data_IF_578103587092
#
_entry.id   IF_578103587092
#
_cell.length_a   1.000
_cell.length_b   1.000
_cell.length_c   1.000
_cell.angle_alpha   90.00
_cell.angle_beta   90.00
_cell.angle_gamma   90.00
#
_symmetry.space_group_name_H-M   'P 1'
#
loop_
_entity.id
_entity.type
_entity.pdbx_description
1 polymer ?
#
# COMPACT_ATOMS: atom_id res chain seq x y z
N UNK A 1 52.88 49.62 -56.06
CA UNK A 1 54.26 49.49 -56.67
C UNK A 1 54.38 50.01 -58.21
N UNK A 2 54.69 51.59 -57.96
CA UNK A 2 54.76 52.52 -58.95
C UNK A 2 55.76 53.55 -58.26
N UNK A 3 56.66 54.17 -58.63
CA UNK A 3 57.63 54.90 -57.78
C UNK A 3 56.72 56.24 -57.40
N UNK A 4 57.69 56.54 -56.52
CA UNK A 4 57.92 57.69 -55.84
C UNK A 4 58.51 58.32 -55.97
N UNK A 5 58.83 58.95 -57.26
CA UNK A 5 59.96 59.87 -58.13
C UNK A 5 59.79 61.37 -58.56
N UNK A 6 58.72 62.36 -57.63
CA UNK A 6 59.13 63.53 -58.14
C UNK A 6 58.72 64.41 -56.42
N UNK A 7 60.14 63.87 -55.51
CA UNK A 7 60.23 64.86 -54.62
C UNK A 7 60.97 65.65 -54.75
N UNK A 8 60.29 66.63 -55.90
CA UNK A 8 60.57 68.01 -56.19
C UNK A 8 61.55 68.69 -54.70
N UNK A 9 62.80 68.95 -54.51
CA UNK A 9 63.25 69.46 -52.82
C UNK A 9 62.54 70.87 -52.57
N UNK A 10 61.05 70.35 -51.89
CA UNK A 10 60.63 71.63 -51.41
C UNK A 10 60.89 71.92 -50.48
N UNK A 11 61.12 73.51 -50.54
CA UNK A 11 61.58 74.78 -49.67
C UNK A 11 60.62 74.80 -47.98
N UNK A 12 59.99 74.21 -48.02
CA UNK A 12 59.00 74.09 -47.14
C UNK A 12 59.46 72.65 -46.31
N UNK A 13 59.23 72.61 -45.01
CA UNK A 13 59.98 71.51 -44.38
C UNK A 13 58.34 70.97 -44.46
N UNK A 14 57.89 70.37 -44.63
CA UNK A 14 56.63 69.79 -44.38
C UNK A 14 56.41 68.72 -42.93
N UNK A 15 58.05 68.14 -43.01
CA UNK A 15 57.60 66.94 -41.77
C UNK A 15 57.89 67.74 -40.23
N UNK A 16 58.34 68.85 -40.25
CA UNK A 16 58.34 70.04 -39.00
C UNK A 16 56.33 70.40 -38.82
N UNK A 17 55.87 70.56 -40.16
CA UNK A 17 54.12 70.98 -39.89
C UNK A 17 53.27 69.83 -40.08
N UNK A 18 53.70 68.32 -39.71
CA UNK A 18 52.87 67.18 -39.85
C UNK A 18 52.81 66.51 -38.19
N UNK A 19 54.82 67.41 -37.43
CA UNK A 19 54.54 66.52 -36.40
C UNK A 19 53.80 66.82 -35.12
N UNK A 20 52.94 65.86 -34.72
CA UNK A 20 51.22 65.74 -33.68
C UNK A 20 52.08 66.69 -32.42
N UNK A 21 53.31 67.50 -32.15
CA UNK A 21 53.98 68.34 -31.19
C UNK A 21 53.63 69.73 -31.82
N UNK A 22 53.26 69.94 -32.74
CA UNK A 22 53.39 70.92 -33.58
C UNK A 22 52.72 71.73 -32.74
N UNK A 23 53.29 73.06 -32.24
CA UNK A 23 52.53 74.16 -31.64
C UNK A 23 52.91 75.49 -32.87
N UNK A 24 51.65 76.85 -33.00
CA UNK A 24 51.97 77.47 -34.19
C UNK A 24 52.65 78.67 -33.47
N UNK A 25 52.69 78.85 -31.81
CA UNK A 25 53.12 80.08 -31.19
C UNK A 25 54.50 79.58 -31.34
N UNK A 26 54.88 78.41 -30.65
CA UNK A 26 56.49 78.06 -30.36
C UNK A 26 57.25 78.31 -31.73
N UNK A 27 56.93 77.82 -33.14
CA UNK A 27 57.02 77.88 -34.10
C UNK A 27 57.00 79.69 -34.73
N UNK A 28 56.13 80.27 -34.48
CA UNK A 28 56.59 81.75 -34.78
C UNK A 28 57.25 82.24 -33.82
N UNK A 29 57.73 82.02 -32.57
CA UNK A 29 58.88 82.40 -31.49
C UNK A 29 59.77 81.64 -32.27
N UNK A 30 60.29 80.43 -32.84
CA UNK A 30 61.65 80.51 -33.31
C UNK A 30 61.71 81.12 -34.36
N UNK A 31 61.41 81.61 -35.63
CA UNK A 31 61.25 82.24 -36.52
C UNK A 31 61.90 83.70 -36.20
N UNK A 32 60.55 84.12 -35.28
CA UNK A 32 61.30 85.71 -34.76
C UNK A 32 62.63 85.81 -34.11
N UNK A 33 63.32 84.96 -33.62
CA UNK A 33 64.33 84.86 -32.96
C UNK A 33 65.34 84.46 -34.23
N UNK A 34 65.32 83.62 -34.62
CA UNK A 34 66.06 83.03 -36.19
C UNK A 34 66.28 84.51 -37.16
N UNK A 35 65.23 85.47 -37.23
CA UNK A 35 65.01 86.44 -38.30
C UNK A 35 65.81 87.92 -37.82
N UNK A 36 65.76 88.24 -36.40
CA UNK A 36 66.58 89.39 -35.47
C UNK A 36 67.29 89.37 -34.83
N UNK A 37 68.05 89.91 -34.81
CA UNK A 37 69.31 90.27 -33.78
C UNK A 37 69.27 90.80 -32.72
N UNK A 38 69.66 90.44 -31.27
CA UNK A 38 69.15 91.08 -29.89
C UNK A 38 69.09 92.60 -30.06
N UNK A 39 70.53 92.91 -30.55
CA UNK A 39 70.55 94.93 -30.98
C UNK A 39 70.09 95.20 -31.61
N UNK A 40 68.79 94.95 -32.50
CA UNK A 40 68.30 95.63 -33.46
C UNK A 40 67.04 96.57 -32.94
N UNK A 41 66.75 98.02 -33.37
CA UNK A 41 65.53 98.55 -32.97
C UNK A 41 65.34 99.42 -33.69
N UNK A 42 64.07 99.41 -34.53
CA UNK A 42 62.61 98.35 -34.26
C UNK A 42 62.95 96.74 -34.97
N UNK A 43 62.43 96.20 -33.83
CA UNK A 43 62.03 94.62 -34.25
C UNK A 43 61.43 94.07 -35.44
N UNK A 44 62.09 94.21 -36.96
CA UNK A 44 61.79 93.27 -38.13
C UNK A 44 60.88 92.07 -37.94
N UNK A 45 59.36 92.77 -37.94
CA UNK A 45 58.30 91.68 -38.01
C UNK A 45 58.05 91.69 -39.57
N UNK A 46 58.23 92.20 -40.14
CA UNK A 46 58.08 92.00 -41.91
C UNK A 46 58.98 91.12 -42.60
N UNK A 47 59.86 90.86 -42.32
CA UNK A 47 60.52 89.47 -42.85
C UNK A 47 60.18 87.53 -42.39
N UNK A 48 59.96 87.50 -40.93
CA UNK A 48 59.38 86.76 -40.57
C UNK A 48 57.75 85.85 -41.25
N UNK A 49 57.24 87.30 -41.10
CA UNK A 49 55.63 87.93 -41.53
C UNK A 49 55.20 87.40 -43.35
N UNK A 50 56.48 87.87 -44.06
CA UNK A 50 56.85 87.17 -45.25
C UNK A 50 56.87 86.15 -45.53
N UNK A 51 57.97 85.19 -44.89
CA UNK A 51 58.42 84.04 -44.69
C UNK A 51 57.21 82.87 -44.69
N UNK A 52 56.52 83.01 -43.62
CA UNK A 52 55.04 82.52 -43.41
C UNK A 52 54.03 82.42 -44.23
N UNK A 53 53.89 83.66 -44.91
CA UNK A 53 53.10 83.95 -46.07
C UNK A 53 53.57 83.23 -47.16
N UNK A 54 54.57 83.28 -47.21
CA UNK A 54 54.78 82.72 -48.68
C UNK A 54 54.66 81.21 -48.56
N UNK A 55 55.22 80.65 -47.32
CA UNK A 55 55.39 79.09 -46.92
C UNK A 55 53.83 78.98 -47.08
N UNK A 56 52.86 79.53 -46.63
CA UNK A 56 51.04 79.09 -46.73
C UNK A 56 50.73 79.52 -47.63
N UNK A 57 51.31 80.10 -48.84
CA UNK A 57 50.60 79.91 -50.07
C UNK A 57 51.42 79.15 -50.80
N UNK A 58 52.64 78.38 -50.92
CA UNK A 58 53.17 77.73 -51.65
C UNK A 58 52.75 76.27 -50.94
N UNK A 59 52.19 75.76 -49.86
CA UNK A 59 50.86 74.79 -49.24
C UNK A 59 49.92 75.39 -49.70
N UNK A 60 49.06 76.15 -50.14
CA UNK A 60 48.00 76.19 -50.25
C UNK A 60 48.18 75.97 -52.20
N UNK A 61 49.24 76.70 -52.73
CA UNK A 61 49.28 76.40 -54.19
C UNK A 61 49.75 74.51 -54.31
N UNK A 62 50.50 74.03 -53.77
CA UNK A 62 50.61 72.50 -53.58
C UNK A 62 49.69 71.76 -53.65
N UNK A 63 48.41 72.72 -52.38
CA UNK A 63 46.87 71.67 -52.47
C UNK A 63 46.39 71.85 -53.49
N UNK A 64 46.15 72.84 -54.02
CA UNK A 64 45.36 73.63 -54.73
C UNK A 64 45.93 72.60 -56.00
N UNK A 65 47.34 72.44 -56.31
CA UNK A 65 47.73 71.55 -57.64
C UNK A 65 47.53 70.13 -57.62
N UNK A 66 47.55 69.60 -56.28
CA UNK A 66 47.22 68.24 -56.13
C UNK A 66 45.90 67.81 -56.02
N UNK A 67 45.02 68.20 -55.53
CA UNK A 67 43.86 68.92 -55.40
C UNK A 67 42.68 68.79 -57.17
N UNK A 68 43.80 69.81 -57.77
CA UNK A 68 43.40 69.97 -59.37
C UNK A 68 43.86 68.43 -60.28
N UNK A 69 45.10 68.27 -59.79
CA UNK A 69 45.40 66.85 -60.75
C UNK A 69 44.63 65.65 -60.23
N UNK A 70 44.49 65.46 -58.70
CA UNK A 70 44.01 64.14 -58.73
C UNK A 70 42.61 64.53 -58.12
N UNK A 71 41.95 65.52 -58.35
CA UNK A 71 40.06 65.42 -58.26
C UNK A 71 39.13 64.70 -58.79
N UNK A 72 39.90 64.07 -59.69
CA UNK A 72 39.32 62.65 -60.41
C UNK A 72 39.63 61.47 -58.99
N UNK A 73 40.75 61.01 -59.35
CA UNK A 73 40.65 59.91 -57.91
C UNK A 73 39.97 60.21 -57.00
N UNK A 74 40.31 61.24 -56.11
CA UNK A 74 39.46 61.49 -54.52
C UNK A 74 37.89 61.15 -54.99
N UNK A 75 37.52 61.98 -55.70
CA UNK A 75 35.90 61.83 -56.29
C UNK A 75 35.55 61.03 -56.81
N UNK A 76 36.22 59.87 -57.37
CA UNK A 76 35.80 58.64 -57.95
C UNK A 76 36.36 57.62 -56.09
N UNK A 77 37.25 57.68 -55.30
CA UNK A 77 37.38 57.14 -54.04
C UNK A 77 36.61 57.63 -53.34
N UNK A 78 35.84 58.78 -53.37
CA UNK A 78 34.50 59.17 -52.32
C UNK A 78 33.55 58.87 -52.94
N UNK A 79 33.54 58.44 -53.85
CA UNK A 79 32.04 57.50 -54.94
C UNK A 79 32.39 56.39 -54.42
N UNK A 80 33.16 56.04 -54.90
CA UNK A 80 33.30 54.15 -54.54
C UNK A 80 33.28 53.93 -53.33
N UNK A 81 33.41 54.76 -52.06
CA UNK A 81 33.37 54.33 -50.54
C UNK A 81 31.92 54.48 -50.19
N UNK A 82 31.30 55.58 -50.70
CA UNK A 82 29.74 55.69 -50.74
C UNK A 82 29.04 54.76 -51.42
N UNK A 83 29.21 54.38 -52.62
CA UNK A 83 28.54 53.35 -53.06
C UNK A 83 28.80 52.17 -52.55
N UNK A 84 29.80 51.79 -52.11
CA UNK A 84 30.19 50.16 -51.20
C UNK A 84 29.39 50.48 -49.99
N UNK A 85 29.74 51.52 -49.24
CA UNK A 85 28.94 51.40 -47.98
C UNK A 85 27.19 51.29 -47.93
N UNK A 86 26.81 51.81 -49.12
CA UNK A 86 25.71 52.24 -49.50
C UNK A 86 25.17 50.32 -49.56
N UNK A 87 25.92 49.47 -50.54
CA UNK A 87 25.69 48.48 -50.84
C UNK A 87 25.36 47.44 -49.47
N UNK A 88 26.44 47.26 -48.44
CA UNK A 88 26.82 47.18 -47.50
C UNK A 88 25.74 47.06 -46.60
N UNK A 89 25.13 48.51 -46.30
CA UNK A 89 23.58 48.96 -45.57
C UNK A 89 22.67 48.08 -46.46
N UNK A 90 22.46 48.07 -47.67
CA UNK A 90 21.28 47.54 -48.08
C UNK A 90 21.41 45.92 -47.67
N UNK A 91 22.05 45.57 -47.73
CA UNK A 91 22.62 43.65 -47.82
C UNK A 91 22.34 43.51 -46.17
N UNK A 92 23.00 44.35 -44.99
CA UNK A 92 22.83 44.17 -43.84
C UNK A 92 20.89 44.25 -43.80
N UNK A 93 20.73 45.49 -44.18
CA UNK A 93 19.09 45.96 -44.02
C UNK A 93 18.35 44.77 -44.51
N UNK A 94 18.60 44.15 -45.80
CA UNK A 94 17.44 43.19 -46.14
C UNK A 94 18.00 41.61 -45.30
N UNK A 95 19.49 41.43 -44.82
CA UNK A 95 19.28 40.42 -43.85
C UNK A 95 18.58 40.69 -42.82
N UNK A 96 18.74 41.87 -42.02
CA UNK A 96 17.62 41.85 -40.86
C UNK A 96 16.43 42.19 -41.03
N UNK A 97 16.32 42.45 -42.16
CA UNK A 97 14.68 42.40 -42.40
C UNK A 97 14.19 40.54 -42.62
N UNK A 98 14.78 40.15 -43.32
CA UNK A 98 14.89 38.52 -43.19
C UNK A 98 14.85 37.92 -41.92
N UNK A 99 15.75 37.94 -41.15
CA UNK A 99 15.88 37.83 -39.89
C UNK A 99 14.62 37.87 -38.51
N UNK A 100 14.05 39.32 -38.66
CA UNK A 100 12.87 39.55 -38.07
C UNK A 100 11.67 39.10 -38.96
N UNK A 101 11.66 38.82 -40.04
CA UNK A 101 10.90 37.63 -40.67
C UNK A 101 10.55 36.55 -40.08
N UNK A 102 11.80 35.76 -40.41
CA UNK A 102 11.99 34.53 -40.08
C UNK A 102 11.89 33.94 -38.43
N UNK A 103 12.07 35.24 -37.54
CA UNK A 103 11.49 35.35 -36.11
C UNK A 103 10.39 35.19 -36.03
N UNK A 104 9.89 36.55 -36.56
CA UNK A 104 8.00 36.37 -36.73
C UNK A 104 7.48 35.02 -36.82
N UNK A 105 7.80 33.94 -38.35
CA UNK A 105 7.46 32.84 -38.27
C UNK A 105 8.00 32.14 -37.63
N UNK A 106 8.92 32.19 -36.58
CA UNK A 106 9.27 30.85 -35.53
C UNK A 106 8.54 31.02 -34.09
N UNK A 107 8.08 32.36 -34.24
CA UNK A 107 6.98 32.62 -32.51
C UNK A 107 5.97 32.22 -33.25
N UNK A 108 5.51 32.59 -34.38
CA UNK A 108 4.22 32.39 -34.83
C UNK A 108 3.75 30.46 -34.61
N UNK A 109 4.93 30.04 -34.90
CA UNK A 109 4.89 28.47 -35.44
C UNK A 109 5.12 27.71 -34.57
N UNK A 110 6.42 28.31 -33.57
CA UNK A 110 6.54 27.28 -32.20
C UNK A 110 6.48 27.72 -30.95
N UNK A 111 6.63 29.04 -30.70
CA UNK A 111 6.11 29.53 -29.27
C UNK A 111 4.79 29.26 -28.72
N UNK A 112 4.12 30.20 -30.13
CA UNK A 112 2.62 29.84 -29.75
C UNK A 112 1.53 28.66 -29.94
N UNK A 113 2.39 27.61 -31.03
CA UNK A 113 1.92 26.56 -30.48
C UNK A 113 2.51 25.34 -29.91
N UNK A 114 3.89 25.84 -29.10
CA UNK A 114 4.15 25.16 -27.76
C UNK A 114 3.03 25.60 -26.56
N UNK A 115 2.55 27.23 -26.15
CA UNK A 115 1.78 27.36 -25.15
C UNK A 115 0.68 26.48 -25.35
N UNK A 116 -0.10 26.70 -26.74
CA UNK A 116 -1.33 25.81 -27.05
C UNK A 116 -1.04 23.94 -26.82
N UNK A 117 0.21 23.54 -27.11
CA UNK A 117 0.16 22.12 -26.90
C UNK A 117 0.42 21.81 -25.48
N UNK A 118 1.15 22.59 -24.26
CA UNK A 118 0.76 22.90 -22.83
C UNK A 118 -0.11 23.29 -22.34
N UNK A 119 -1.24 24.04 -22.83
CA UNK A 119 -2.40 23.88 -22.55
C UNK A 119 -3.23 22.51 -22.87
N UNK A 120 -3.29 22.19 -23.54
CA UNK A 120 -3.46 20.60 -24.05
C UNK A 120 -2.94 19.62 -23.12
N UNK A 121 -1.47 19.51 -22.70
CA UNK A 121 -1.12 19.36 -22.01
C UNK A 121 -1.55 18.47 -20.47
N UNK A 122 -1.79 20.04 -19.87
CA UNK A 122 -2.54 20.15 -18.83
C UNK A 122 -3.78 19.83 -18.92
N UNK A 123 -5.00 19.71 -19.86
CA UNK A 123 -6.11 19.29 -20.02
C UNK A 123 -6.30 17.87 -20.10
N UNK A 124 -5.01 17.21 -20.34
CA UNK A 124 -4.43 15.96 -20.83
C UNK A 124 -3.93 15.38 -19.26
N UNK A 125 -3.43 15.49 -18.90
CA UNK A 125 -3.13 15.69 -17.37
C UNK A 125 -4.47 15.56 -16.39
N UNK A 126 -5.26 16.61 -16.46
CA UNK A 126 -6.52 16.34 -15.66
C UNK A 126 -7.40 15.50 -16.59
N UNK A 127 -7.54 15.16 -17.50
CA UNK A 127 -8.44 13.95 -17.76
C UNK A 127 -8.17 12.75 -17.51
N UNK A 128 -6.52 12.74 -17.45
CA UNK A 128 -6.03 10.96 -16.91
C UNK A 128 -6.11 10.98 -15.44
N UNK A 129 -6.08 12.30 -14.71
CA UNK A 129 -5.84 11.94 -13.07
C UNK A 129 -7.48 11.84 -13.25
N UNK A 130 -8.96 12.26 -13.71
CA UNK A 130 -10.06 12.32 -13.45
C UNK A 130 -10.27 10.79 -13.82
N UNK A 131 -9.48 9.78 -15.06
CA UNK A 131 -10.24 8.81 -15.70
C UNK A 131 -9.61 7.47 -14.91
N UNK A 132 -8.14 7.84 -13.92
CA UNK A 132 -7.63 7.23 -13.16
C UNK A 132 -8.46 7.20 -12.01
N UNK A 133 -8.89 7.78 -11.44
CA UNK A 133 -9.77 8.50 -10.38
C UNK A 133 -11.39 7.17 -10.79
N UNK A 134 -11.69 7.80 -11.59
CA UNK A 134 -13.23 7.24 -12.56
C UNK A 134 -12.87 5.98 -12.40
N UNK A 135 -12.15 5.27 -12.72
CA UNK A 135 -11.50 3.32 -13.26
C UNK A 135 -11.97 3.31 -11.53
N UNK A 136 -10.92 3.51 -10.44
CA UNK A 136 -11.02 3.12 -9.00
C UNK A 136 -12.00 3.08 -8.79
N UNK A 137 -12.64 4.24 -8.93
CA UNK A 137 -14.03 4.61 -8.54
C UNK A 137 -15.39 3.73 -8.29
N UNK A 138 -15.18 3.15 -10.24
CA UNK A 138 -16.04 2.33 -10.98
C UNK A 138 -15.62 0.81 -10.05
N UNK A 139 -14.81 0.61 -10.10
CA UNK A 139 -14.13 -0.38 -9.62
C UNK A 139 -14.28 -1.20 -7.92
N UNK A 140 -14.16 -0.06 -6.97
CA UNK A 140 -14.89 -0.17 -5.95
C UNK A 140 -16.28 -0.38 -5.61
N UNK A 141 -16.92 0.53 -6.51
CA UNK A 141 -18.54 -0.02 -6.11
C UNK A 141 -19.14 -0.86 -7.34
N UNK A 142 -18.26 -1.50 -7.98
CA UNK A 142 -18.96 -2.75 -8.89
C UNK A 142 -18.30 -4.26 -7.72
N UNK A 143 -17.37 -4.20 -7.09
CA UNK A 143 -16.92 -4.72 -5.87
C UNK A 143 -18.00 -4.73 -4.64
N UNK A 144 -18.39 -3.32 -4.64
CA UNK A 144 -19.48 -3.00 -3.52
C UNK A 144 -20.97 -3.73 -3.89
N UNK A 145 -21.01 -3.11 -5.21
CA UNK A 145 -22.55 -3.99 -5.69
C UNK A 145 -22.47 -5.62 -5.53
N UNK A 146 -21.25 -6.09 -5.81
CA UNK A 146 -20.91 -7.57 -6.01
C UNK A 146 -21.13 -8.21 -4.49
N UNK A 147 -20.65 -7.41 -3.39
CA UNK A 147 -20.48 -7.98 -2.30
C UNK A 147 -21.90 -7.85 -1.61
N UNK A 148 -23.25 -6.74 -1.94
CA UNK A 148 -24.24 -6.84 -1.80
C UNK A 148 -25.11 -7.71 -1.79
N UNK A 149 -24.57 -8.20 -3.35
CA UNK A 149 -25.68 -9.22 -3.93
C UNK A 149 -25.09 -10.70 -3.22
N UNK A 150 -24.20 -10.58 -2.72
CA UNK A 150 -23.27 -11.93 -2.07
C UNK A 150 -24.07 -11.62 -0.18
N UNK A 151 -23.79 -10.77 0.31
CA UNK A 151 -24.84 -10.83 1.38
C UNK A 151 -25.82 -10.92 1.26
N UNK A 152 -26.95 -10.64 0.45
CA UNK A 152 -27.93 -11.41 0.54
C UNK A 152 -28.61 -12.61 0.02
N UNK A 153 -27.72 -13.29 -0.66
CA UNK A 153 -27.84 -14.55 -0.66
C UNK A 153 -27.77 -15.66 0.58
N UNK A 154 -26.46 -15.03 1.30
CA UNK A 154 -26.66 -15.10 2.77
C UNK A 154 -27.82 -14.60 3.93
N UNK A 155 -28.51 -13.69 3.36
CA UNK A 155 -29.63 -13.01 4.63
C UNK A 155 -30.77 -13.85 4.26
N UNK A 156 -30.99 -13.93 2.75
CA UNK A 156 -32.30 -14.22 2.36
C UNK A 156 -32.46 -16.13 2.71
N UNK A 157 -31.90 -16.52 2.91
CA UNK A 157 -31.70 -17.85 3.94
C UNK A 157 -32.39 -18.07 5.10
N UNK A 158 -32.18 -16.84 5.74
CA UNK A 158 -33.05 -16.64 7.22
C UNK A 158 -34.00 -16.21 7.60
N UNK A 159 -34.74 -15.57 6.54
CA UNK A 159 -36.24 -14.98 6.51
C UNK A 159 -37.18 -15.30 5.94
N UNK A 160 -37.03 -16.72 5.23
CA UNK A 160 -38.27 -17.48 4.46
C UNK A 160 -39.01 -18.17 5.45
N UNK A 161 -40.38 -18.05 5.62
CA UNK A 161 -41.08 -18.87 6.49
C UNK A 161 -40.95 -20.17 5.65
N UNK A 162 -40.46 -21.22 6.61
CA UNK A 162 -41.28 -22.70 6.75
C UNK A 162 -41.72 -23.57 6.34
N UNK A 163 -41.35 -23.79 5.06
CA UNK A 163 -42.45 -24.44 4.03
C UNK A 163 -41.33 -25.75 2.69
N UNK A 164 -40.45 -25.40 2.37
CA UNK A 164 -39.38 -25.81 1.86
C UNK A 164 -38.29 -26.92 2.34
N UNK A 165 -37.68 -27.65 2.98
CA UNK A 165 -36.77 -28.36 2.98
C UNK A 165 -35.31 -28.65 2.47
N UNK A 166 -35.36 -27.49 1.66
CA UNK A 166 -34.01 -28.04 0.59
C UNK A 166 -33.48 -26.86 0.57
N UNK A 167 -33.34 -25.14 0.66
CA UNK A 167 -32.66 -24.11 0.49
C UNK A 167 -31.34 -24.34 1.25
N UNK A 168 -30.67 -25.15 0.93
CA UNK A 168 -29.14 -25.43 1.44
C UNK A 168 -28.83 -23.61 1.94
N UNK A 169 -28.24 -23.08 2.71
CA UNK A 169 -27.79 -21.93 3.54
C UNK A 169 -25.77 -22.33 2.59
N UNK A 170 -25.84 -21.14 1.29
CA UNK A 170 -24.51 -21.07 0.60
C UNK A 170 -23.83 -20.43 1.59
N UNK A 171 -23.57 -21.67 2.33
CA UNK A 171 -21.65 -21.40 3.00
C UNK A 171 -20.59 -21.23 1.99
N UNK A 172 -20.78 -20.86 0.77
CA UNK A 172 -19.86 -20.94 0.07
C UNK A 172 -19.99 -19.43 -0.29
N UNK A 173 -21.20 -18.66 -0.02
CA UNK A 173 -21.62 -17.47 -0.40
C UNK A 173 -20.03 -16.17 0.49
N UNK A 174 -20.30 -16.94 1.92
CA UNK A 174 -19.77 -16.57 2.95
C UNK A 174 -18.35 -16.19 2.75
N UNK A 175 -17.44 -17.06 1.89
CA UNK A 175 -16.67 -17.29 1.12
C UNK A 175 -16.12 -16.31 0.37
N UNK A 176 -17.14 -15.80 -0.68
CA UNK A 176 -16.80 -15.48 -1.76
C UNK A 176 -16.97 -13.69 -0.93
N UNK A 177 -17.97 -13.23 -0.24
CA UNK A 177 -18.20 -12.10 0.95
C UNK A 177 -16.71 -11.94 1.69
N UNK A 178 -15.83 -12.71 1.51
CA UNK A 178 -14.77 -12.38 2.68
C UNK A 178 -13.62 -12.06 1.64
N UNK A 179 -13.65 -13.01 0.62
CA UNK A 179 -12.51 -12.69 -0.46
C UNK A 179 -12.84 -11.22 -1.45
N UNK A 180 -14.18 -10.64 -1.54
CA UNK A 180 -14.68 -9.48 -2.06
C UNK A 180 -14.06 -8.18 -1.35
N UNK A 181 -14.61 -8.48 0.10
CA UNK A 181 -14.02 -8.16 1.28
C UNK A 181 -12.70 -7.49 1.34
N UNK A 182 -11.57 -8.74 1.22
CA UNK A 182 -10.21 -8.30 1.03
C UNK A 182 -10.17 -7.72 0.15
N UNK A 183 -10.79 -8.03 -1.24
CA UNK A 183 -10.07 -7.05 -2.41
C UNK A 183 -10.42 -6.12 -2.36
N UNK A 184 -12.19 -5.00 -1.46
CA UNK A 184 -12.07 -3.98 -1.39
C UNK A 184 -11.18 -3.30 -0.51
N UNK A 185 -10.39 -3.89 1.00
CA UNK A 185 -9.47 -3.44 1.81
C UNK A 185 -7.96 -3.63 1.17
N UNK A 186 -7.76 -4.67 0.09
CA UNK A 186 -6.59 -4.46 -1.09
C UNK A 186 -6.74 -2.78 -1.70
N UNK A 187 -7.98 -2.83 -2.46
CA UNK A 187 -7.97 -1.29 -3.22
C UNK A 187 -7.78 -0.15 -2.33
N UNK A 188 -8.21 0.08 -1.09
CA UNK A 188 -8.41 1.02 -0.12
C UNK A 188 -6.81 1.20 0.72
N UNK A 189 -6.28 -0.01 1.03
CA UNK A 189 -4.90 0.22 1.86
C UNK A 189 -3.78 0.69 1.13
N UNK A 190 -3.84 0.16 -0.66
CA UNK A 190 -2.95 0.77 -1.71
C UNK A 190 -3.04 2.59 -1.41
N UNK A 191 -2.75 3.26 -0.58
CA UNK A 191 -2.74 4.84 -0.21
C UNK A 191 -1.68 5.42 -1.18
N UNK A 192 -0.48 4.74 -1.53
CA UNK A 192 0.80 5.64 -1.97
C UNK A 192 0.35 6.41 -3.26
N UNK A 193 1.25 7.08 -3.13
CA UNK A 193 1.73 8.37 -4.80
C UNK A 193 1.48 7.14 -6.02
N UNK A 194 0.73 7.16 -6.68
CA UNK A 194 0.57 6.15 -8.16
C UNK A 194 -0.08 4.67 -8.29
N UNK A 195 -0.74 4.72 -7.09
CA UNK A 195 -1.42 3.22 -6.25
C UNK A 195 -2.90 3.76 -6.51
N UNK A 196 -3.63 2.87 -6.76
CA UNK A 196 -4.72 2.76 -7.23
C UNK A 196 -6.23 3.32 -6.11
N UNK A 197 -5.62 3.26 -4.96
CA UNK A 197 -6.11 3.88 -3.77
C UNK A 197 -5.80 4.87 -3.48
N UNK A 198 -4.90 5.99 -4.29
CA UNK A 198 -4.62 7.52 -3.77
C UNK A 198 -5.89 8.59 -4.30
N UNK A 199 -6.30 8.90 -3.41
CA UNK A 199 -6.95 9.48 -3.56
C UNK A 199 -9.00 9.58 -3.07
N UNK A 200 -9.02 8.35 -3.16
CA UNK A 200 -10.66 7.67 -2.65
C UNK A 200 -10.93 8.02 -1.69
N UNK A 201 -10.29 7.57 -0.52
CA UNK A 201 -10.67 8.31 0.70
C UNK A 201 -11.64 10.09 0.50
N UNK A 202 -10.45 11.07 -0.69
CA UNK A 202 -11.19 11.66 -0.59
C UNK A 202 -13.18 12.29 -1.09
N UNK A 203 -13.35 10.81 -1.80
CA UNK A 203 -14.33 10.64 -2.17
C UNK A 203 -15.68 10.43 -1.35
N UNK A 204 -16.57 11.81 -1.31
CA UNK A 204 -17.93 11.11 -0.42
C UNK A 204 -18.11 10.11 -0.96
N UNK A 205 -18.84 9.48 -2.34
CA UNK A 205 -19.19 8.16 -2.40
C UNK A 205 -18.81 6.99 -1.73
N UNK A 206 -16.88 6.91 -1.75
CA UNK A 206 -16.60 6.22 -1.52
C UNK A 206 -16.57 5.73 0.29
N UNK A 207 -16.34 6.96 0.67
CA UNK A 207 -16.94 7.17 2.50
C UNK A 207 -17.96 6.50 2.72
N UNK A 208 -19.19 6.79 2.14
CA UNK A 208 -20.38 6.10 2.18
C UNK A 208 -20.93 4.51 2.07
N UNK A 209 -19.46 4.07 0.68
CA UNK A 209 -20.04 2.87 0.64
C UNK A 209 -18.93 2.40 2.02
N UNK A 210 -18.16 2.80 2.35
CA UNK A 210 -17.30 2.81 3.32
C UNK A 210 -17.82 2.04 4.55
N UNK A 211 -19.00 2.94 5.32
CA UNK A 211 -19.61 3.07 5.94
C UNK A 211 -20.98 2.73 6.44
N UNK A 212 -21.63 2.82 5.09
CA UNK A 212 -23.09 2.04 4.82
C UNK A 212 -23.33 0.76 4.58
N UNK A 213 -22.48 0.44 3.88
CA UNK A 213 -21.95 -0.92 3.12
C UNK A 213 -21.04 -1.79 3.58
N UNK A 214 -20.20 -2.17 3.53
CA UNK A 214 -18.36 -2.74 3.87
C UNK A 214 -18.59 -2.59 5.20
N UNK A 215 -18.71 -1.65 6.22
CA UNK A 215 -18.54 -1.62 7.89
C UNK A 215 -20.11 -2.65 8.52
N UNK A 216 -21.20 -2.36 8.24
CA UNK A 216 -21.71 -3.28 8.44
C UNK A 216 -22.16 -4.73 7.91
N UNK A 217 -21.79 -4.95 6.68
CA UNK A 217 -21.54 -6.43 6.05
C UNK A 217 -20.53 -6.78 6.54
N UNK A 218 -19.31 -6.68 6.50
CA UNK A 218 -18.41 -7.10 7.10
C UNK A 218 -18.57 -7.28 8.45
N UNK A 219 -19.29 -6.70 10.11
CA UNK A 219 -19.90 -7.07 11.13
C UNK A 219 -20.65 -8.31 10.50
N UNK A 220 -21.60 -8.46 10.16
CA UNK A 220 -22.74 -9.21 9.65
C UNK A 220 -21.98 -10.02 9.73
N UNK A 221 -20.87 -10.42 8.59
CA UNK A 221 -20.23 -11.62 8.06
C UNK A 221 -19.50 -12.36 8.87
N UNK A 222 -19.17 -11.29 9.89
CA UNK A 222 -18.35 -11.74 11.45
C UNK A 222 -19.15 -12.42 11.96
N UNK A 223 -20.32 -11.44 12.42
CA UNK A 223 -21.48 -12.26 13.35
C UNK A 223 -22.17 -13.77 13.01
N UNK A 224 -22.44 -14.03 11.88
CA UNK A 224 -22.50 -15.36 11.34
C UNK A 224 -21.85 -16.47 11.42
N UNK A 225 -20.42 -16.40 10.94
CA UNK A 225 -19.64 -16.70 11.41
C UNK A 225 -19.15 -17.21 12.63
N UNK A 226 -19.02 -16.36 13.11
CA UNK A 226 -19.08 -16.73 14.86
C UNK A 226 -20.38 -17.62 15.53
N UNK A 227 -21.88 -17.11 15.15
CA UNK A 227 -22.97 -17.94 15.67
C UNK A 227 -22.60 -19.50 14.77
N UNK A 228 -21.86 -19.68 13.43
CA UNK A 228 -22.14 -20.97 13.16
C UNK A 228 -21.20 -22.02 13.90
N UNK A 229 -20.09 -21.20 14.25
CA UNK A 229 -19.13 -22.08 15.36
C UNK A 229 -19.87 -22.47 16.57
N UNK A 230 -20.27 -21.05 17.18
CA UNK A 230 -20.84 -21.38 18.54
C UNK A 230 -22.13 -22.65 18.88
N UNK A 231 -22.86 -22.35 17.50
CA UNK A 231 -23.71 -23.38 17.31
C UNK A 231 -23.39 -24.93 16.85
N UNK A 232 -22.10 -25.15 16.51
CA UNK A 232 -21.44 -26.43 16.44
C UNK A 232 -21.61 -27.37 17.21
N UNK A 233 -22.82 -28.56 16.30
CA UNK A 233 -22.50 -29.96 17.17
C UNK A 233 -23.19 -30.86 16.12
N UNK A 234 -21.74 -32.32 16.17
CA UNK A 234 -22.36 -33.14 15.20
C UNK A 234 -23.28 -34.46 16.07
N UNK A 235 -24.30 -34.43 15.61
CA UNK A 235 -25.20 -34.96 16.50
C UNK A 235 -24.94 -36.38 17.60
N UNK A 236 -24.94 -36.88 18.63
CA UNK A 236 -24.56 -37.77 19.46
C UNK A 236 -24.32 -38.87 18.36
N UNK A 237 -23.71 -39.50 18.82
CA UNK A 237 -23.41 -40.84 18.53
C UNK A 237 -24.61 -42.24 18.70
N UNK A 238 -25.54 -41.24 19.14
CA UNK A 238 -26.58 -42.40 20.00
C UNK A 238 -28.04 -42.03 19.08
N UNK A 239 -27.78 -41.00 18.11
CA UNK A 239 -28.39 -41.26 16.57
C UNK A 239 -29.70 -39.95 16.73
N UNK A 240 -29.45 -38.96 16.12
CA UNK A 240 -30.39 -38.21 15.96
C UNK A 240 -30.35 -37.15 14.43
N UNK A 241 -28.79 -36.96 14.25
CA UNK A 241 -28.31 -36.22 13.29
C UNK A 241 -28.27 -37.19 11.85
N UNK A 242 -28.69 -37.32 10.30
CA UNK A 242 -28.05 -37.67 9.00
C UNK A 242 -27.31 -37.87 8.67
N UNK A 243 -26.30 -38.52 8.20
CA UNK A 243 -24.87 -38.30 7.85
C UNK A 243 -24.87 -37.40 6.95
N UNK A 244 -26.21 -36.64 6.13
CA UNK A 244 -25.87 -35.39 5.39
C UNK A 244 -25.96 -34.04 6.23
N UNK A 245 -26.71 -33.97 7.18
CA UNK A 245 -27.20 -32.98 8.24
C UNK A 245 -25.39 -32.68 8.49
N UNK A 246 -24.90 -34.11 9.43
CA UNK A 246 -23.54 -33.79 9.89
C UNK A 246 -22.31 -33.50 8.60
N UNK A 247 -22.20 -33.96 7.37
CA UNK A 247 -21.54 -33.54 6.78
C UNK A 247 -21.90 -31.78 6.27
N UNK A 248 -23.01 -31.47 6.08
CA UNK A 248 -23.49 -29.72 6.10
C UNK A 248 -22.76 -29.26 6.91
N UNK A 249 -22.72 -29.56 8.41
CA UNK A 249 -22.82 -29.03 9.60
C UNK A 249 -20.96 -29.04 9.82
N UNK A 250 -20.16 -29.41 8.82
CA UNK A 250 -19.24 -29.70 8.61
C UNK A 250 -18.67 -28.78 7.34
N UNK A 251 -19.24 -28.58 6.42
CA UNK A 251 -19.10 -27.63 5.48
C UNK A 251 -18.73 -26.37 5.77
N UNK A 252 -20.18 -25.82 6.62
CA UNK A 252 -20.44 -24.83 7.01
C UNK A 252 -19.60 -24.11 7.87
N UNK A 253 -18.85 -25.00 9.29
CA UNK A 253 -18.28 -25.00 10.35
C UNK A 253 -16.75 -24.39 9.43
N UNK A 254 -16.41 -25.47 8.28
CA UNK A 254 -15.25 -24.98 7.34
C UNK A 254 -15.50 -23.61 6.94
N UNK A 255 -16.29 -23.37 6.37
CA UNK A 255 -16.52 -22.07 5.30
C UNK A 255 -16.33 -21.20 6.48
N UNK A 256 -17.16 -21.00 7.95
CA UNK A 256 -17.03 -20.37 8.70
C UNK A 256 -15.66 -20.02 9.64
N UNK A 257 -14.73 -21.05 9.84
CA UNK A 257 -13.43 -20.85 10.19
C UNK A 257 -13.00 -20.20 8.87
N UNK A 258 -12.86 -20.51 7.67
CA UNK A 258 -11.89 -19.70 6.27
C UNK A 258 -12.94 -18.46 6.22
N UNK A 259 -13.54 -18.28 6.64
CA UNK A 259 -13.85 -16.86 6.37
C UNK A 259 -13.40 -16.02 7.80
N UNK A 260 -13.49 -16.60 8.90
CA UNK A 260 -13.31 -15.38 9.92
C UNK A 260 -11.52 -15.60 10.11
N UNK A 261 -10.69 -16.61 9.83
CA UNK A 261 -9.20 -16.51 9.09
C UNK A 261 -9.06 -15.46 7.71
N UNK A 262 -9.63 -15.44 7.06
CA UNK A 262 -9.92 -14.14 6.12
C UNK A 262 -9.73 -12.83 5.93
N UNK A 263 -11.16 -13.03 7.43
CA UNK A 263 -11.20 -11.44 7.71
C UNK A 263 -10.77 -10.90 9.00
N UNK A 264 -9.66 -11.97 9.26
CA UNK A 264 -9.09 -11.86 10.74
C UNK A 264 -8.03 -10.20 10.47
N UNK A 265 -8.20 -8.94 11.45
CA UNK A 265 -7.41 -8.14 10.81
C UNK A 265 -5.81 -8.68 10.85
N UNK A 266 -4.97 -7.69 9.68
CA UNK A 266 -4.07 -7.62 9.81
C UNK A 266 -3.41 -5.71 9.72
N UNK A 267 -4.20 -5.02 10.16
CA UNK A 267 -3.89 -3.67 10.76
C UNK A 267 -2.92 -3.71 11.59
N UNK A 268 -1.28 -3.39 11.13
CA UNK A 268 -0.13 -3.13 11.62
C UNK A 268 0.51 -4.14 12.20
N UNK A 269 0.16 -5.27 12.07
CA UNK A 269 1.17 -6.37 12.24
C UNK A 269 2.36 -6.69 11.60
N UNK A 270 3.55 -6.68 11.55
CA UNK A 270 4.61 -7.02 10.49
C UNK A 270 4.07 -8.79 9.93
N UNK A 271 4.23 -9.36 8.85
CA UNK A 271 3.97 -10.82 8.20
C UNK A 271 4.50 -11.49 8.70
N UNK A 272 4.77 -11.37 9.33
CA UNK A 272 5.97 -12.91 10.54
C UNK A 272 5.15 -13.43 11.89
N UNK A 273 4.16 -12.48 11.95
CA UNK A 273 3.97 -12.52 13.29
C UNK A 273 2.50 -12.91 13.15
N UNK A 274 1.42 -12.68 12.59
CA UNK A 274 0.26 -12.65 12.12
C UNK A 274 -0.55 -14.14 12.67
N UNK A 275 -1.28 -13.78 13.69
CA UNK A 275 -1.79 -15.00 14.62
C UNK A 275 -3.53 -14.98 13.62
N UNK A 276 -4.54 -15.45 13.88
CA UNK A 276 -5.72 -15.28 13.50
C UNK A 276 -6.13 -14.97 14.92
N UNK A 277 -6.69 -14.05 15.44
CA UNK A 277 -6.83 -13.42 16.70
C UNK A 277 -8.86 -13.87 16.63
N UNK A 278 -9.49 -13.74 15.85
CA UNK A 278 -10.88 -13.81 15.62
C UNK A 278 -11.01 -15.14 15.46
N UNK A 279 -10.82 -15.59 14.89
CA UNK A 279 -10.77 -17.59 15.27
C UNK A 279 -10.14 -17.98 16.30
N UNK A 280 -9.14 -17.86 16.58
CA UNK A 280 -8.42 -18.25 18.47
C UNK A 280 -9.66 -17.73 19.31
N UNK A 281 -10.20 -16.41 19.56
CA UNK A 281 -10.85 -15.87 20.16
C UNK A 281 -12.15 -16.61 20.41
N UNK A 282 -12.74 -17.04 19.22
CA UNK A 282 -14.10 -17.44 18.98
C UNK A 282 -13.82 -19.20 19.48
N UNK A 283 -12.87 -19.72 19.41
CA UNK A 283 -12.62 -21.05 19.87
C UNK A 283 -12.41 -21.12 20.85
N UNK A 284 -11.66 -20.43 21.51
CA UNK A 284 -11.45 -20.69 23.13
C UNK A 284 -12.73 -20.26 23.85
N UNK A 285 -13.78 -19.14 23.13
CA UNK A 285 -15.01 -19.22 23.86
C UNK A 285 -15.60 -20.80 23.66
N UNK A 286 -16.11 -20.84 22.62
CA UNK A 286 -16.72 -21.96 22.22
C UNK A 286 -16.26 -22.76 23.13
N UNK A 287 -14.77 -23.53 23.54
CA UNK A 287 -14.60 -24.40 24.64
C UNK A 287 -14.29 -23.95 26.28
N UNK A 288 -14.77 -22.71 26.57
CA UNK A 288 -14.91 -22.43 27.55
C UNK A 288 -16.37 -22.30 28.02
N UNK A 289 -16.96 -22.16 27.10
CA UNK A 289 -18.83 -22.17 27.13
C UNK A 289 -19.15 -23.64 27.28
N UNK A 290 -18.50 -24.68 26.57
CA UNK A 290 -18.65 -25.99 26.46
C UNK A 290 -17.95 -26.65 28.08
N UNK A 291 -16.72 -26.21 28.26
CA UNK A 291 -16.71 -26.56 29.69
C UNK A 291 -17.35 -26.23 31.10
N UNK A 292 -17.44 -24.82 30.81
CA UNK A 292 -18.67 -24.19 32.38
C UNK A 292 -20.05 -25.09 31.94
N UNK A 293 -20.62 -24.84 31.33
CA UNK A 293 -21.97 -25.68 30.88
C UNK A 293 -21.31 -27.23 31.92
N UNK A 294 -20.75 -27.83 31.12
CA UNK A 294 -20.28 -29.49 31.68
C UNK A 294 -20.19 -29.15 32.80
N UNK A 295 -19.20 -28.56 33.47
CA UNK A 295 -18.79 -28.73 34.83
C UNK A 295 -20.08 -27.98 35.77
N UNK A 296 -20.94 -27.18 35.55
CA UNK A 296 -22.23 -26.61 36.31
C UNK A 296 -23.03 -27.93 35.98
N UNK A 297 -23.14 -29.06 34.88
CA UNK A 297 -24.03 -29.60 35.10
C UNK A 297 -23.80 -30.79 35.86
N UNK A 298 -22.61 -31.49 35.91
CA UNK A 298 -22.12 -32.66 36.73
C UNK A 298 -21.84 -32.00 37.80
N UNK A 299 -21.73 -30.75 38.36
CA UNK A 299 -21.60 -30.60 39.71
C UNK A 299 -23.10 -30.69 40.38
N UNK A 300 -23.94 -30.26 39.80
CA UNK A 300 -25.69 -30.59 40.02
C UNK A 300 -26.19 -31.77 39.94
N UNK A 301 -25.60 -32.72 38.52
CA UNK A 301 -25.76 -34.03 38.87
C UNK A 301 -25.26 -35.17 39.90
N UNK A 302 -23.95 -35.09 40.80
CA UNK A 302 -23.41 -35.33 41.39
C UNK A 302 -24.47 -34.99 43.02
N UNK A 303 -25.38 -33.75 43.17
CA UNK A 303 -25.88 -33.17 43.67
C UNK A 303 -27.15 -34.74 43.76
N UNK A 304 -27.76 -34.75 43.01
CA UNK A 304 -28.95 -35.53 42.40
C UNK A 304 -28.73 -36.62 41.13
N UNK A 305 -27.91 -37.80 42.05
CA UNK A 305 -27.52 -38.92 41.27
C UNK A 305 -28.52 -39.37 40.15
N UNK A 306 -30.39 -39.31 40.41
CA UNK A 306 -30.77 -39.95 39.18
C UNK A 306 -30.46 -39.36 38.44
N UNK A 307 -30.54 -38.25 37.59
CA UNK A 307 -30.06 -36.89 36.94
C UNK A 307 -28.50 -37.61 36.21
N UNK A 308 -27.60 -38.38 36.92
CA UNK A 308 -26.67 -38.48 36.47
C UNK A 308 -25.88 -39.46 34.80
N UNK A 309 -26.44 -40.00 34.55
CA UNK A 309 -26.27 -40.94 33.48
C UNK A 309 -26.84 -40.03 32.18
N UNK A 310 -27.81 -38.95 32.55
CA UNK A 310 -28.42 -38.07 31.32
C UNK A 310 -27.36 -36.96 31.15
N UNK A 311 -26.89 -36.70 32.15
CA UNK A 311 -25.93 -35.77 32.36
C UNK A 311 -24.65 -35.65 31.66
N UNK A 312 -23.93 -37.28 31.66
CA UNK A 312 -23.10 -38.08 31.13
C UNK A 312 -22.78 -38.17 30.02
N UNK A 313 -24.39 -38.45 29.57
CA UNK A 313 -24.44 -38.49 28.01
C UNK A 313 -23.88 -37.46 27.22
N UNK A 314 -24.46 -36.15 27.93
CA UNK A 314 -24.54 -34.74 27.06
C UNK A 314 -23.32 -34.53 27.23
N UNK A 315 -22.21 -34.69 28.36
CA UNK A 315 -20.99 -34.32 28.69
C UNK A 315 -19.94 -35.21 27.37
N UNK A 316 -20.60 -35.95 27.25
CA UNK A 316 -19.39 -37.24 26.66
C UNK A 316 -19.98 -36.87 25.02
N UNK A 317 -21.16 -36.27 24.79
CA UNK A 317 -21.83 -36.02 23.19
C UNK A 317 -20.55 -34.42 23.27
N UNK A 318 -20.72 -33.73 24.04
CA UNK A 318 -20.09 -32.34 23.78
C UNK A 318 -18.46 -32.61 23.62
N UNK A 319 -17.96 -33.06 24.09
CA UNK A 319 -16.60 -34.22 23.84
C UNK A 319 -16.04 -34.51 22.30
N UNK A 320 -17.67 -35.03 22.59
CA UNK A 320 -17.04 -35.95 20.63
C UNK A 320 -17.47 -34.47 19.76
N UNK A 321 -18.18 -33.47 20.00
CA UNK A 321 -18.03 -32.67 19.19
C UNK A 321 -16.80 -31.38 19.36
N UNK A 322 -16.02 -31.66 20.16
CA UNK A 322 -14.80 -30.98 20.45
C UNK A 322 -13.88 -31.65 19.73
N UNK A 323 -14.01 -33.34 20.08
CA UNK A 323 -12.91 -33.96 19.06
C UNK A 323 -13.32 -33.93 17.43
N UNK A 324 -14.79 -33.74 17.29
CA UNK A 324 -14.82 -33.24 15.58
C UNK A 324 -14.18 -31.95 15.39
N UNK A 325 -14.64 -31.32 15.35
CA UNK A 325 -14.41 -29.49 15.58
C UNK A 325 -12.17 -30.08 15.47
N UNK A 326 -11.69 -30.57 16.34
CA UNK A 326 -10.31 -31.21 16.06
C UNK A 326 -9.87 -31.33 15.06
N UNK A 327 -10.56 -32.54 14.58
CA UNK A 327 -10.78 -33.31 13.52
C UNK A 327 -10.84 -32.45 11.98
N UNK A 328 -11.60 -31.67 12.02
CA UNK A 328 -12.37 -30.95 11.09
C UNK A 328 -10.83 -29.53 11.15
N UNK A 329 -10.69 -29.25 12.10
CA UNK A 329 -9.73 -28.25 11.55
C UNK A 329 -8.19 -28.59 11.61
N UNK A 330 -7.83 -30.30 12.04
CA UNK A 330 -6.45 -30.77 11.64
C UNK A 330 -6.82 -31.03 9.83
N UNK A 331 -8.31 -31.10 9.32
CA UNK A 331 -8.19 -31.81 8.14
C UNK A 331 -8.43 -30.43 7.25
N UNK A 332 -8.65 -29.07 7.85
CA UNK A 332 -8.56 -27.71 6.74
C UNK A 332 -7.61 -27.38 6.52
N UNK A 333 -6.81 -26.92 5.73
CA UNK A 333 -5.49 -26.36 5.06
C UNK A 333 -5.76 -24.72 5.19
N UNK A 334 -4.69 -24.27 5.50
CA UNK A 334 -5.59 -22.59 5.95
C UNK A 334 -4.80 -22.36 4.48
N UNK A 335 -6.22 -21.45 4.06
CA UNK A 335 -6.30 -20.75 2.71
C UNK A 335 -4.99 -19.73 2.49
N UNK A 336 -4.91 -19.45 1.40
CA UNK A 336 -3.58 -18.58 0.74
C UNK A 336 -4.19 -17.12 1.32
N UNK A 337 -4.19 -16.41 2.04
CA UNK A 337 -4.46 -15.44 2.78
C UNK A 337 -3.79 -13.80 1.15
N UNK A 338 -5.01 -13.60 0.59
CA UNK A 338 -4.41 -12.85 -0.52
C UNK A 338 -3.87 -11.35 -0.11
N UNK A 339 -3.73 -10.95 1.28
CA UNK A 339 -2.93 -9.53 1.40
C UNK A 339 -1.28 -10.08 2.24
N UNK A 340 -1.16 -11.16 2.55
CA UNK A 340 0.05 -11.78 3.06
C UNK A 340 0.89 -12.23 1.53
N UNK A 341 2.14 -11.63 1.56
CA UNK A 341 3.08 -12.09 0.52
C UNK A 341 3.03 -13.75 0.00
N UNK A 342 2.60 -13.91 -0.93
CA UNK A 342 2.89 -15.99 -1.30
C UNK A 342 4.06 -16.60 -0.94
N UNK A 343 4.88 -15.65 -0.91
CA UNK A 343 6.55 -16.05 -0.61
C UNK A 343 6.48 -17.20 0.67
N UNK A 344 6.08 -16.62 1.30
CA UNK A 344 5.83 -17.27 3.30
C UNK A 344 5.35 -18.12 3.59
N UNK A 345 4.41 -18.64 2.80
CA UNK A 345 3.16 -19.32 3.24
C UNK A 345 3.88 -20.97 2.84
N UNK A 346 4.76 -21.33 1.86
CA UNK A 346 5.42 -22.19 1.53
C UNK A 346 5.66 -23.03 2.41
N UNK A 347 6.82 -22.29 3.48
CA UNK A 347 6.67 -23.65 4.77
C UNK A 347 6.34 -24.05 5.50
N UNK A 348 4.93 -23.26 5.89
CA UNK A 348 4.24 -24.10 6.64
C UNK A 348 2.68 -23.95 6.13
N UNK A 349 2.75 -25.75 5.55
CA UNK A 349 1.27 -25.90 5.41
C UNK A 349 1.00 -26.67 6.68
N UNK A 350 0.65 -25.51 7.54
CA UNK A 350 -0.09 -25.69 8.83
C UNK A 350 -1.29 -26.03 8.79
N UNK A 351 -2.27 -26.91 9.42
CA UNK A 351 -3.40 -27.11 9.29
C UNK A 351 -4.14 -25.59 10.28
N UNK A 352 -5.94 -25.54 10.24
CA UNK A 352 -6.27 -24.14 11.22
C UNK A 352 -6.00 -24.74 12.45
N UNK A 353 -5.80 -26.03 12.87
CA UNK A 353 -5.28 -26.31 14.20
C UNK A 353 -4.07 -25.78 14.84
N UNK A 354 -2.81 -25.99 14.07
CA UNK A 354 -1.50 -25.70 14.72
C UNK A 354 -1.48 -24.17 15.42
N UNK A 355 -2.43 -23.05 15.12
CA UNK A 355 -1.83 -22.07 15.57
C UNK A 355 -2.74 -21.62 17.04
N UNK A 356 -4.10 -22.84 17.11
CA UNK A 356 -5.21 -22.69 17.89
C UNK A 356 -4.01 -23.74 19.19
N UNK A 357 -3.55 -24.84 18.87
CA UNK A 357 -2.95 -25.55 19.81
C UNK A 357 -1.44 -25.03 19.97
N UNK A 358 -0.78 -23.89 19.59
CA UNK A 358 0.43 -23.02 19.83
C UNK A 358 -0.22 -21.75 21.24
N UNK A 359 -1.74 -21.50 20.43
CA UNK A 359 -2.12 -20.66 21.53
C UNK A 359 -2.60 -21.21 22.68
N UNK A 360 -3.00 -22.46 22.88
CA UNK A 360 -3.70 -22.93 24.19
C UNK A 360 -2.37 -24.05 25.00
N UNK A 361 -1.28 -23.64 24.31
CA UNK A 361 0.13 -24.72 24.77
C UNK A 361 -0.67 -26.05 24.77
N UNK A 362 -1.31 -26.65 24.11
CA UNK A 362 -1.78 -28.09 24.52
C UNK A 362 -1.87 -29.14 23.08
N UNK A 363 -1.41 -30.00 23.42
CA UNK A 363 -1.06 -31.42 22.57
C UNK A 363 -2.35 -31.62 21.34
N UNK A 364 -3.78 -31.60 22.95
CA UNK A 364 -4.76 -31.58 22.08
C UNK A 364 -6.19 -31.44 22.65
N UNK A 365 -7.39 -30.94 22.02
CA UNK A 365 -8.53 -30.07 22.84
C UNK A 365 -8.80 -30.72 23.52
N UNK A 366 -9.18 -32.05 23.06
CA UNK A 366 -9.87 -33.44 24.13
C UNK A 366 -9.17 -33.44 25.34
N UNK A 367 -7.90 -33.28 25.45
CA UNK A 367 -7.41 -33.70 27.00
C UNK A 367 -7.44 -32.32 27.52
N UNK A 368 -7.27 -30.95 26.62
CA UNK A 368 -7.55 -29.88 27.77
C UNK A 368 -9.11 -29.95 28.26
N UNK A 369 -10.24 -29.99 27.93
CA UNK A 369 -11.26 -30.26 27.96
C UNK A 369 -11.17 -31.35 29.20
N UNK A 370 -10.63 -32.02 29.34
CA UNK A 370 -11.12 -33.07 31.04
C UNK A 370 -10.18 -32.72 31.67
N UNK A 371 -9.08 -32.34 31.33
CA UNK A 371 -7.78 -31.62 32.43
C UNK A 371 -8.71 -30.27 32.97
N UNK A 372 -9.12 -29.72 32.48
CA UNK A 372 -9.27 -28.68 32.75
C UNK A 372 -10.97 -28.63 33.60
N UNK A 373 -11.42 -29.66 33.01
CA UNK A 373 -13.19 -30.34 33.79
C UNK A 373 -12.59 -31.19 35.49
N UNK A 374 -11.49 -31.64 35.29
CA UNK A 374 -11.44 -32.48 36.65
C UNK A 374 -10.75 -31.34 38.20
N UNK A 375 -9.69 -30.31 37.25
CA UNK A 375 -9.92 -29.59 38.16
C UNK A 375 -11.03 -28.47 38.80
N UNK A 376 -11.84 -28.08 37.68
CA UNK A 376 -12.51 -27.50 38.26
C UNK A 376 -13.55 -28.38 39.09
N UNK A 377 -13.98 -29.27 38.69
CA UNK A 377 -14.59 -30.69 39.31
C UNK A 377 -14.17 -30.80 40.79
N UNK A 378 -12.85 -31.21 40.91
CA UNK A 378 -12.15 -31.22 42.77
C UNK A 378 -12.63 -30.66 43.35
N UNK A 379 -12.96 -29.29 43.04
CA UNK A 379 -13.01 -28.15 44.20
C UNK A 379 -14.63 -28.52 43.98
N UNK A 380 -15.76 -28.42 43.20
CA UNK A 380 -16.43 -28.54 43.26
C UNK A 380 -17.30 -29.84 44.55
N UNK A 381 -16.69 -31.07 44.34
CA UNK A 381 -17.12 -32.25 44.92
C UNK A 381 -16.70 -31.85 46.66
N UNK A 382 -15.66 -31.09 46.98
CA UNK A 382 -15.01 -31.37 48.00
C UNK A 382 -16.14 -30.09 48.92
N UNK A 383 -16.38 -28.79 48.02
CA UNK A 383 -17.74 -28.10 48.38
C UNK A 383 -18.78 -29.03 48.94
N UNK A 384 -19.49 -29.63 48.34
CA UNK A 384 -20.52 -30.86 48.44
C UNK A 384 -19.86 -31.88 49.36
N UNK A 385 -18.74 -32.57 49.61
CA UNK A 385 -18.88 -33.28 50.64
C UNK A 385 -18.28 -32.39 52.10
N UNK A 386 -18.12 -31.36 52.08
CA UNK A 386 -17.71 -30.49 52.96
C UNK A 386 -19.24 -29.96 53.81
N UNK A 387 -20.10 -29.76 52.79
CA UNK A 387 -21.67 -29.01 52.94
C UNK A 387 -22.38 -30.54 53.85
N UNK A 388 -21.80 -31.87 53.94
CA UNK A 388 -22.77 -32.79 54.21
C UNK A 388 -23.95 -32.91 53.59
N UNK A 389 -24.29 -33.75 54.45
CA UNK A 389 -26.06 -33.88 54.57
C UNK A 389 -26.43 -35.38 53.67
N UNK A 390 -27.21 -35.27 52.63
CA UNK A 390 -27.81 -36.46 51.87
C UNK A 390 -27.27 -36.69 51.08
N UNK A 391 -26.89 -36.31 50.14
CA UNK A 391 -25.92 -35.84 48.92
C UNK A 391 -24.85 -36.23 48.84
N UNK A 392 -23.81 -36.37 50.16
CA UNK A 392 -22.79 -36.36 50.22
C UNK A 392 -22.35 -38.22 51.12
N UNK A 393 -23.51 -38.23 51.38
CA UNK A 393 -23.51 -40.17 52.31
C UNK A 393 -23.64 -40.58 50.73
N UNK A 394 -24.78 -40.29 50.13
CA UNK A 394 -24.77 -41.04 48.60
C UNK A 394 -23.65 -41.47 47.93
N UNK A 395 -23.11 -40.43 47.55
CA UNK A 395 -22.14 -40.16 46.93
C UNK A 395 -21.30 -41.18 47.13
N UNK A 396 -20.80 -41.16 48.71
CA UNK A 396 -19.65 -42.21 49.41
C UNK A 396 -20.37 -43.22 49.23
N UNK A 397 -21.32 -44.05 49.47
CA UNK A 397 -22.21 -45.14 49.11
C UNK A 397 -22.22 -45.71 47.91
N UNK A 398 -22.06 -44.50 46.89
CA UNK A 398 -22.11 -45.03 45.15
C UNK A 398 -20.92 -44.84 44.65
N UNK A 399 -19.66 -44.15 45.71
CA UNK A 399 -18.38 -44.27 44.66
C UNK A 399 -17.87 -44.86 43.84
N UNK A 400 -18.34 -46.06 43.64
CA UNK A 400 -17.63 -47.29 43.02
C UNK A 400 -18.46 -46.92 41.77
N UNK A 401 -19.74 -47.20 41.72
CA UNK A 401 -21.03 -47.15 40.16
C UNK A 401 -20.52 -45.51 39.56
N UNK A 402 -20.09 -44.26 40.40
CA UNK A 402 -20.02 -43.17 40.39
C UNK A 402 -18.59 -43.18 39.44
N UNK A 403 -17.79 -43.87 39.54
CA UNK A 403 -15.97 -43.87 39.04
C UNK A 403 -16.42 -44.05 37.75
N UNK A 404 -17.23 -45.88 37.82
CA UNK A 404 -17.46 -46.57 36.58
C UNK A 404 -18.45 -45.66 35.86
N UNK A 405 -19.61 -45.16 35.66
CA UNK A 405 -20.46 -44.19 35.44
C UNK A 405 -19.36 -42.93 34.61
N UNK A 406 -18.50 -42.69 35.26
CA UNK A 406 -17.25 -41.49 34.75
C UNK A 406 -16.14 -42.00 33.62
N UNK A 407 -15.76 -43.05 33.77
CA UNK A 407 -14.56 -43.80 33.30
C UNK A 407 -15.46 -44.38 31.88
N UNK A 408 -16.68 -44.62 31.59
CA UNK A 408 -17.47 -44.45 30.53
C UNK A 408 -17.78 -43.29 30.06
N UNK A 409 -18.16 -42.33 30.75
CA UNK A 409 -18.24 -41.15 29.92
C UNK A 409 -17.07 -40.84 29.89
N UNK A 410 -16.27 -40.88 30.00
CA UNK A 410 -14.87 -40.57 29.63
C UNK A 410 -14.29 -41.23 28.04
N UNK A 411 -14.54 -42.70 28.44
CA UNK A 411 -13.98 -43.64 27.24
C UNK A 411 -15.31 -43.18 25.95
N UNK A 412 -16.18 -43.03 26.20
CA UNK A 412 -17.87 -42.41 24.94
C UNK A 412 -17.35 -41.40 24.44
N UNK A 413 -16.89 -40.44 25.11
CA UNK A 413 -16.72 -38.49 24.70
C UNK A 413 -15.14 -39.04 24.05
N UNK A 414 -14.73 -39.71 24.29
CA UNK A 414 -12.77 -39.68 23.70
C UNK A 414 -12.89 -40.40 22.63
N UNK A 415 -14.22 -41.23 22.23
CA UNK A 415 -14.27 -41.35 20.78
C UNK A 415 -14.96 -40.62 19.76
N UNK A 416 -14.53 -40.89 18.62
CA UNK A 416 -14.51 -40.00 17.86
C UNK A 416 -16.35 -40.53 16.67
N UNK A 417 -17.25 -39.28 16.55
CA UNK A 417 -17.99 -39.51 16.30
C UNK A 417 -18.34 -40.62 14.93
N UNK A 418 -19.12 -41.52 14.99
CA UNK A 418 -19.09 -42.52 14.00
C UNK A 418 -19.29 -41.62 12.44
N UNK A 419 -19.54 -40.52 12.33
CA UNK A 419 -19.25 -39.98 10.80
C UNK A 419 -18.94 -39.42 10.35
N UNK A 420 -17.85 -39.06 11.41
CA UNK A 420 -16.17 -38.44 11.41
C UNK A 420 -14.76 -39.53 10.95
N UNK A 421 -15.12 -40.72 11.80
CA UNK A 421 -14.09 -41.88 11.78
C UNK A 421 -13.92 -42.16 10.46
N UNK A 422 -15.45 -42.37 9.38
CA UNK A 422 -14.91 -42.74 7.95
C UNK A 422 -14.45 -42.04 7.26
N UNK A 423 -13.53 -40.80 7.15
CA UNK A 423 -12.86 -40.04 6.47
C UNK A 423 -11.23 -40.45 6.71
N UNK A 424 -10.85 -41.32 7.79
CA UNK A 424 -9.41 -41.93 7.85
C UNK A 424 -9.37 -43.22 6.82
N UNK A 425 -10.02 -43.27 6.08
CA UNK A 425 -9.42 -44.30 4.08
C UNK A 425 -7.77 -44.40 4.72
N UNK A 426 -7.32 -45.72 5.29
CA UNK A 426 -5.89 -46.29 4.78
C UNK A 426 -4.65 -45.66 5.18
N UNK A 427 -4.33 -45.19 6.40
CA UNK A 427 -3.12 -45.25 6.56
C UNK A 427 -1.87 -46.60 6.62
N UNK A 428 -1.17 -46.60 6.61
CA UNK A 428 0.08 -47.97 6.55
C UNK A 428 -0.09 -48.06 8.04
N UNK A 429 -0.10 -49.91 7.95
CA UNK A 429 0.40 -50.83 9.26
C UNK A 429 1.54 -50.08 10.24
N UNK A 430 0.96 -49.42 10.96
CA UNK A 430 2.87 -49.34 11.98
C UNK A 430 1.74 -49.15 13.28
N UNK A 431 2.04 -50.35 14.02
CA UNK A 431 2.20 -50.46 15.52
C UNK A 431 1.13 -49.40 16.28
N UNK A 432 -0.19 -50.81 16.75
CA UNK A 432 0.23 -50.98 18.13
C UNK A 432 -0.31 -49.75 19.11
N UNK A 433 -1.19 -49.17 18.76
CA UNK A 433 -2.05 -47.97 19.80
C UNK A 433 -3.76 -48.46 19.70
N UNK A 434 -3.68 -49.30 20.76
CA UNK A 434 -5.13 -50.02 20.95
C UNK A 434 -5.26 -49.67 22.65
N UNK A 435 -6.72 -49.00 22.78
CA UNK A 435 -7.09 -49.48 24.26
C UNK A 435 -6.02 -48.40 25.30
N UNK A 436 -5.06 -47.66 25.21
CA UNK A 436 -3.97 -46.92 26.24
C UNK A 436 -3.64 -45.52 26.04
N UNK A 437 -4.55 -45.10 25.13
CA UNK A 437 -4.29 -43.70 24.80
C UNK A 437 -4.77 -42.97 26.07
N UNK A 438 -6.37 -42.83 26.56
CA UNK A 438 -6.87 -42.07 27.15
C UNK A 438 -6.73 -42.87 28.79
N UNK A 439 -6.31 -43.29 28.92
CA UNK A 439 -6.24 -44.27 30.79
C UNK A 439 -5.52 -42.87 31.88
N UNK A 440 -4.79 -41.73 31.36
CA UNK A 440 -4.71 -40.73 32.15
C UNK A 440 -6.04 -39.98 32.24
N UNK A 441 -6.73 -39.24 31.39
CA UNK A 441 -7.57 -38.56 31.40
C UNK A 441 -8.76 -39.14 32.09
N UNK A 442 -8.94 -40.58 31.84
CA UNK A 442 -10.27 -41.40 32.79
C UNK A 442 -9.17 -40.97 34.37
N UNK A 443 -8.34 -41.68 34.54
CA UNK A 443 -7.67 -41.53 35.83
C UNK A 443 -7.74 -40.13 36.63
N UNK A 444 -7.35 -38.78 35.79
CA UNK A 444 -7.54 -37.72 36.80
C UNK A 444 -8.96 -37.04 36.64
N UNK A 445 -9.49 -37.99 35.91
CA UNK A 445 -11.62 -37.42 36.26
C UNK A 445 -11.64 -37.82 37.27
N UNK A 446 -11.81 -39.23 36.86
CA UNK A 446 -12.22 -40.34 38.28
C UNK A 446 -11.58 -39.75 39.77
N UNK A 447 -10.33 -39.57 39.65
CA UNK A 447 -9.38 -38.83 40.95
C UNK A 447 -10.19 -37.78 41.22
N UNK A 448 -10.51 -36.41 40.07
CA UNK A 448 -11.29 -35.44 40.55
C UNK A 448 -12.39 -35.59 41.28
N UNK A 449 -13.52 -37.01 41.14
CA UNK A 449 -14.47 -37.25 42.02
C UNK A 449 -14.12 -38.04 42.99
N UNK A 450 -13.55 -39.40 43.20
CA UNK A 450 -13.26 -40.42 43.96
C UNK A 450 -12.19 -40.11 44.88
N UNK A 451 -10.83 -39.27 44.73
CA UNK A 451 -10.21 -38.70 45.87
C UNK A 451 -10.59 -38.08 46.41
N UNK A 452 -11.63 -37.08 46.57
CA UNK A 452 -12.18 -36.63 47.18
C UNK A 452 -13.33 -36.97 48.12
N UNK A 453 -13.61 -38.65 47.64
CA UNK A 453 -14.91 -39.34 48.53
C UNK A 453 -13.80 -39.73 49.67
N UNK A 454 -12.50 -40.10 49.64
CA UNK A 454 -12.03 -40.75 50.52
C UNK A 454 -11.17 -40.25 51.35
N UNK A 455 -11.38 -39.32 51.36
CA UNK A 455 -10.85 -38.23 52.84
C UNK A 455 -11.17 -37.89 53.54
#
# INVERSE_FOLDING_TARGET
MAANEDEDASYVDYDAFLDPDFSPSSFANSLVLATNNPNDTPLDLSTPLSKVLFDAQEVDSHIDLLTTRSAIPLLTYTKEQTEASGKIISEIDSQVKNLNESYKQLEKEVIQKHAEADEVRQVASRLWETLKLGRSVGRCLQLGRQLEIQHAEISSSASATATSSNKKEDHRALVRCAHTILSLREILDKKAPGEEGHGLDKINAIKSLQDNVIGPIERSVKNTSEQIIREFSIGSASGTATFAQSEEAKARTISAAITLYLISPITGTKPDKWTPLLLLQILEVYLRNALQSSVASLARSLATLPSLDRTLAEISSRCQNIIALEIILASTNAPAHPLLPAHKHAFDKSNLLQPLLAYLETGSLASYFWRTMASSLATRVQEIVNRGGVSARTLKTNRNSVGEAIRECVIRGTQPPSTVAAAKGKAPKGENEKSGGWDREVAVMVSSVVGNLGR
#
